data_IF_504194762399
#
_entry.id   IF_504194762399
#
_cell.length_a   1.000
_cell.length_b   1.000
_cell.length_c   1.000
_cell.angle_alpha   90.00
_cell.angle_beta   90.00
_cell.angle_gamma   90.00
#
_symmetry.space_group_name_H-M   'P 1'
#
loop_
_entity.id
_entity.type
_entity.pdbx_description
1 polymer ?
#
# COMPACT_ATOMS: atom_id res chain seq x y z
N UNK A 1 -7.13 -4.04 -15.85
CA UNK A 1 -8.04 -3.05 -16.51
C UNK A 1 -6.99 -1.74 -16.12
N UNK A 2 -6.91 -1.03 -17.01
CA UNK A 2 -6.54 0.44 -17.62
C UNK A 2 -7.66 1.39 -16.98
N UNK A 3 -7.79 1.75 -15.84
CA UNK A 3 -8.61 2.91 -15.10
C UNK A 3 -8.53 3.94 -15.58
N UNK A 4 -8.89 4.63 -16.94
CA UNK A 4 -8.53 5.95 -17.16
C UNK A 4 -9.33 6.88 -16.57
N UNK A 5 -8.39 7.39 -15.75
CA UNK A 5 -9.28 8.67 -14.72
C UNK A 5 -9.63 9.94 -15.57
N UNK A 6 -10.93 10.01 -14.71
CA UNK A 6 -11.49 11.66 -15.72
C UNK A 6 -10.20 12.45 -15.26
N UNK A 7 -10.54 13.69 -16.11
CA UNK A 7 -9.90 14.72 -15.95
C UNK A 7 -9.95 15.95 -14.76
N UNK A 8 -12.00 15.34 -14.15
CA UNK A 8 -12.00 15.79 -12.83
C UNK A 8 -11.22 15.04 -11.56
N UNK A 9 -11.24 13.80 -11.98
CA UNK A 9 -10.61 12.97 -10.70
C UNK A 9 -9.35 13.08 -10.70
N UNK A 10 -8.51 13.35 -11.56
CA UNK A 10 -6.91 13.49 -11.96
C UNK A 10 -6.54 14.97 -11.31
N UNK A 11 -7.05 15.96 -11.51
CA UNK A 11 -7.46 17.35 -10.56
C UNK A 11 -7.78 16.84 -9.00
N UNK A 12 -8.77 16.01 -8.76
CA UNK A 12 -9.40 15.58 -7.56
C UNK A 12 -7.79 15.22 -6.84
N UNK A 13 -7.03 14.09 -7.23
CA UNK A 13 -6.04 13.58 -6.49
C UNK A 13 -4.94 14.25 -6.77
N UNK A 14 -4.86 15.09 -7.52
CA UNK A 14 -3.65 15.88 -7.36
C UNK A 14 -3.43 16.65 -5.89
N UNK A 15 -4.86 17.15 -5.59
CA UNK A 15 -4.70 17.95 -4.30
C UNK A 15 -4.26 17.24 -3.50
N UNK A 16 -4.69 15.96 -3.23
CA UNK A 16 -4.39 15.00 -1.67
C UNK A 16 -3.23 14.14 -2.63
N UNK A 17 -2.24 14.41 -3.36
CA UNK A 17 -0.88 13.93 -3.61
C UNK A 17 -0.02 14.33 -2.03
N UNK A 18 0.48 15.91 -2.10
CA UNK A 18 1.64 16.02 -1.24
C UNK A 18 1.16 15.39 0.09
N UNK A 19 0.02 15.49 0.46
CA UNK A 19 -0.48 14.92 1.91
C UNK A 19 -0.21 13.22 1.95
N UNK A 20 -0.43 12.60 0.83
CA UNK A 20 -0.20 11.19 0.53
C UNK A 20 1.03 10.82 0.31
N UNK A 21 1.88 11.82 -0.35
CA UNK A 21 3.10 11.52 -0.17
C UNK A 21 3.81 11.46 1.03
N UNK A 22 3.39 12.28 1.96
CA UNK A 22 3.66 12.53 3.75
C UNK A 22 3.78 11.57 4.20
N UNK A 23 2.63 10.19 3.98
CA UNK A 23 2.21 8.80 4.60
C UNK A 23 3.08 8.09 4.11
N UNK A 24 3.73 7.90 2.62
CA UNK A 24 4.82 7.20 1.86
C UNK A 24 5.65 7.07 2.74
N UNK A 25 6.41 8.59 2.91
CA UNK A 25 7.85 8.66 3.48
C UNK A 25 7.72 8.44 4.98
N UNK A 26 6.73 8.67 5.44
CA UNK A 26 6.38 7.87 7.04
C UNK A 26 6.52 6.59 6.75
N UNK A 27 6.31 5.30 5.87
CA UNK A 27 6.64 4.31 5.83
C UNK A 27 7.76 3.83 5.62
N UNK A 28 8.52 4.96 4.61
CA UNK A 28 9.80 5.01 4.23
C UNK A 28 10.70 4.98 5.44
N UNK A 29 10.64 5.95 6.08
CA UNK A 29 11.44 5.69 7.75
C UNK A 29 11.16 5.11 8.47
N UNK A 30 9.76 4.56 8.95
CA UNK A 30 9.61 3.22 10.05
C UNK A 30 10.90 2.14 8.96
N UNK A 31 10.62 1.59 8.07
CA UNK A 31 11.48 0.69 7.62
C UNK A 31 12.96 0.74 7.66
N UNK A 32 12.94 2.09 7.45
CA UNK A 32 14.67 2.64 7.93
C UNK A 32 15.09 2.57 9.08
N UNK A 33 13.97 2.75 9.90
CA UNK A 33 14.14 2.81 11.45
C UNK A 33 14.36 1.25 11.91
N UNK A 34 13.47 0.09 11.86
CA UNK A 34 13.70 -0.69 12.15
C UNK A 34 13.34 -1.98 10.80
N UNK A 35 14.76 -2.03 10.44
CA UNK A 35 15.33 -3.15 9.28
C UNK A 35 14.48 -4.45 9.40
N UNK A 36 14.44 -4.71 10.55
CA UNK A 36 13.91 -6.11 10.87
C UNK A 36 12.21 -6.72 10.65
N UNK A 37 11.81 -5.14 10.36
CA UNK A 37 10.41 -5.30 10.14
C UNK A 37 10.14 -5.61 8.89
N UNK A 38 9.29 -6.83 8.48
CA UNK A 38 8.65 -7.20 7.07
C UNK A 38 7.28 -6.42 7.26
N UNK A 39 6.49 -6.62 8.16
CA UNK A 39 4.81 -5.74 8.23
C UNK A 39 4.71 -4.51 8.83
N UNK A 40 3.99 -3.76 8.59
CA UNK A 40 3.39 -2.29 8.74
C UNK A 40 1.56 -2.05 8.75
N UNK A 41 1.35 -2.11 9.98
CA UNK A 41 -0.23 -1.48 9.53
C UNK A 41 -0.43 -0.06 10.31
N UNK A 42 -1.27 0.56 9.41
CA UNK A 42 -1.36 1.83 10.32
C UNK A 42 -2.48 2.42 9.62
N UNK A 43 -3.22 3.12 10.71
CA UNK A 43 -4.54 4.19 9.74
C UNK A 43 -4.56 4.39 8.28
N UNK A 44 -5.55 4.46 7.66
CA UNK A 44 -5.30 5.20 6.27
C UNK A 44 -5.21 6.84 6.79
N UNK A 45 -4.80 7.62 5.70
CA UNK A 45 -4.47 9.36 6.10
C UNK A 45 -6.06 9.25 5.66
N UNK A 46 -6.60 10.74 5.79
CA UNK A 46 -7.86 11.25 4.99
C UNK A 46 -7.03 11.40 3.33
N UNK A 47 -6.17 11.87 3.07
CA UNK A 47 -5.54 11.87 1.74
C UNK A 47 -5.52 11.17 1.04
N UNK A 48 -4.83 9.82 1.31
CA UNK A 48 -5.15 8.70 0.89
C UNK A 48 -6.77 7.74 0.82
N UNK A 49 -7.16 8.22 2.12
CA UNK A 49 -8.49 7.91 1.99
C UNK A 49 -9.26 8.23 0.68
N UNK A 50 -9.46 9.49 0.23
CA UNK A 50 -9.87 10.29 -0.68
C UNK A 50 -9.19 9.97 -2.06
N UNK A 51 -7.78 9.70 -2.21
CA UNK A 51 -7.70 8.59 -3.21
C UNK A 51 -7.96 7.57 -3.65
N UNK A 52 -8.15 6.50 -2.79
CA UNK A 52 -8.65 5.64 -2.62
C UNK A 52 -9.91 5.85 -3.52
N UNK A 53 -10.79 6.55 -2.51
CA UNK A 53 -12.62 6.54 -3.20
C UNK A 53 -12.49 7.31 -4.32
N UNK A 54 -12.00 8.33 -4.78
CA UNK A 54 -11.78 8.68 -6.22
C UNK A 54 -11.33 7.22 -7.16
N UNK A 55 -10.15 6.75 -6.89
CA UNK A 55 -9.36 5.27 -7.71
C UNK A 55 -10.85 4.46 -7.75
N UNK A 56 -11.74 3.65 -6.69
CA UNK A 56 -12.87 2.85 -6.58
C UNK A 56 -14.33 3.60 -7.36
N UNK A 57 -13.33 5.03 -7.35
CA UNK A 57 -15.15 5.68 -8.04
C UNK A 57 -16.32 5.72 -6.73
N UNK A 58 -15.83 5.42 -5.47
CA UNK A 58 -17.25 5.04 -4.16
C UNK A 58 -16.52 5.36 -2.97
N UNK A 59 -17.64 6.05 -1.82
CA UNK A 59 -16.86 5.81 -1.12
C UNK A 59 -16.61 4.74 -0.27
N UNK A 60 -15.28 5.34 0.72
CA UNK A 60 -15.36 4.32 1.89
C UNK A 60 -15.81 3.52 2.94
N UNK A 61 -16.88 2.51 3.42
CA UNK A 61 -18.04 2.83 4.10
C UNK A 61 -17.34 1.63 5.46
N UNK A 62 -16.71 2.33 6.62
CA UNK A 62 -16.57 1.42 7.38
C UNK A 62 -17.89 1.36 8.49
N UNK A 63 -18.07 0.23 9.40
CA UNK A 63 -19.57 0.21 10.19
C UNK A 63 -18.82 1.14 11.22
N UNK A 64 -19.87 1.59 12.59
CA UNK A 64 -19.10 2.61 13.85
C UNK A 64 -17.87 1.53 13.87
N UNK A 65 -17.81 0.64 14.34
CA UNK A 65 -16.84 -0.37 15.24
C UNK A 65 -15.72 -0.66 14.35
N UNK A 66 -15.40 -0.14 13.11
CA UNK A 66 -14.45 -0.20 12.05
C UNK A 66 -13.58 0.83 11.65
N UNK A 67 -12.69 0.69 11.09
CA UNK A 67 -11.54 1.88 10.76
C UNK A 67 -10.77 1.16 9.36
N UNK A 68 -10.34 1.97 8.06
CA UNK A 68 -9.57 1.48 7.50
C UNK A 68 -8.34 1.96 7.74
N UNK A 69 -7.73 0.72 7.44
CA UNK A 69 -6.15 0.80 7.55
C UNK A 69 -5.37 0.56 5.99
N UNK A 70 -4.10 1.14 6.43
CA UNK A 70 -3.11 0.57 5.38
C UNK A 70 -2.15 -0.77 6.26
N UNK A 71 -2.28 -2.11 5.33
CA UNK A 71 -1.52 -3.17 5.44
C UNK A 71 0.05 -2.85 4.55
N UNK A 72 0.89 -3.43 4.81
CA UNK A 72 2.51 -3.31 4.04
C UNK A 72 3.08 -4.47 4.35
N UNK A 73 3.25 -5.34 3.28
CA UNK A 73 5.04 -5.70 3.42
C UNK A 73 5.80 -5.59 2.65
N UNK A 74 7.21 -5.63 3.62
CA UNK A 74 8.53 -4.96 3.12
C UNK A 74 8.96 -6.61 2.07
N UNK A 75 8.84 -6.24 0.53
CA UNK A 75 9.25 -7.59 -0.44
C UNK A 75 11.10 -7.54 -0.22
N UNK A 76 11.46 -6.41 -0.30
CA UNK A 76 13.16 -6.08 -0.33
C UNK A 76 13.08 -4.55 0.22
N UNK A 77 14.71 -4.10 0.17
CA UNK A 77 14.97 -2.53 0.42
C UNK A 77 14.20 -1.86 -0.41
N UNK A 78 13.82 -0.86 0.03
CA UNK A 78 12.81 0.48 -1.10
C UNK A 78 11.36 -0.33 -2.02
N UNK A 79 11.26 -1.76 -1.68
CA UNK A 79 9.90 -1.93 -2.32
C UNK A 79 9.65 -2.39 -1.65
N UNK A 80 7.73 -2.00 -1.88
CA UNK A 80 6.95 -2.69 -0.61
C UNK A 80 5.30 -2.98 -1.21
N UNK A 81 4.86 -3.54 -0.97
CA UNK A 81 3.30 -3.60 -1.47
C UNK A 81 2.27 -3.20 -0.60
N UNK A 82 1.43 -2.68 -0.77
CA UNK A 82 0.44 -1.87 -0.07
C UNK A 82 -0.84 -2.38 -0.80
N UNK A 83 -1.74 -2.53 0.55
CA UNK A 83 -3.30 -2.68 0.44
C UNK A 83 -3.84 -1.74 1.07
N UNK A 84 -5.43 -1.48 0.91
CA UNK A 84 -6.15 -0.58 1.96
C UNK A 84 -7.27 -1.75 2.55
N UNK A 85 -7.49 -1.83 3.70
CA UNK A 85 -8.50 -2.70 3.81
C UNK A 85 -9.35 -2.13 5.51
N UNK A 86 -10.69 -2.43 5.59
CA UNK A 86 -11.25 -2.07 6.63
C UNK A 86 -11.27 -3.40 7.73
N UNK A 87 -11.20 -3.11 8.89
CA UNK A 87 -11.28 -4.45 9.96
C UNK A 87 -11.59 -3.62 11.35
N UNK A 88 -11.66 -4.32 12.62
CA UNK A 88 -12.32 -3.46 13.62
C UNK A 88 -11.13 -1.75 14.07
N UNK A 89 -11.97 -1.37 14.70
CA UNK A 89 -11.36 0.07 15.31
C UNK A 89 -10.31 -0.11 16.56
N UNK A 90 -10.40 -1.53 17.35
CA UNK A 90 -9.85 -1.75 18.27
C UNK A 90 -8.39 -2.04 17.36
N UNK A 91 -7.93 -2.77 16.74
CA UNK A 91 -6.59 -2.52 15.72
C UNK A 91 -5.96 -1.37 15.84
N UNK A 92 -6.61 -0.56 16.45
CA UNK A 92 -5.75 0.70 16.47
C UNK A 92 -4.63 1.17 17.37
N UNK A 93 -3.35 1.68 17.40
CA UNK A 93 -2.90 1.72 18.34
C UNK A 93 -1.84 1.22 19.53
N UNK A 94 -1.39 0.01 19.17
CA UNK A 94 -0.25 -0.51 19.51
C UNK A 94 0.58 -0.95 18.33
N UNK A 95 1.99 -0.57 19.21
CA UNK A 95 3.00 -1.27 18.00
C UNK A 95 2.82 -2.76 17.85
N UNK A 96 1.84 -2.62 16.91
CA UNK A 96 2.07 -4.43 16.36
C UNK A 96 3.26 -5.14 16.33
N UNK A 97 3.90 -6.39 17.12
CA UNK A 97 4.51 -6.53 16.61
C UNK A 97 5.03 -6.65 15.23
N UNK A 98 5.84 -7.50 14.68
CA UNK A 98 6.12 -8.24 13.00
C UNK A 98 5.16 -9.32 13.00
N UNK A 99 5.12 -10.23 13.42
CA UNK A 99 4.16 -11.51 13.90
C UNK A 99 2.70 -10.93 13.26
N UNK A 100 2.38 -10.11 14.45
CA UNK A 100 0.72 -9.58 14.77
C UNK A 100 0.09 -8.93 13.41
N UNK A 101 1.20 -7.59 12.89
CA UNK A 101 1.47 -7.20 11.82
C UNK A 101 1.10 -8.14 10.53
N UNK A 102 1.86 -9.63 10.39
CA UNK A 102 2.51 -10.06 9.13
C UNK A 102 0.68 -11.37 9.39
N UNK A 103 0.30 -11.64 10.54
CA UNK A 103 -0.90 -12.48 10.71
C UNK A 103 -2.35 -11.80 10.07
N UNK A 104 -2.51 -10.24 9.85
CA UNK A 104 -3.58 -9.87 9.52
C UNK A 104 -2.94 -9.41 8.05
N UNK A 105 -1.82 -9.03 7.59
CA UNK A 105 -1.23 -9.02 6.05
C UNK A 105 -1.67 -10.41 5.49
N UNK A 106 -1.34 -11.47 6.25
CA UNK A 106 -1.29 -12.90 5.90
C UNK A 106 -2.74 -13.34 5.61
N UNK A 107 -3.72 -13.28 6.82
CA UNK A 107 -4.96 -13.55 6.59
C UNK A 107 -6.09 -12.61 5.52
N UNK A 108 -5.49 -11.34 5.05
CA UNK A 108 -6.08 -10.62 4.06
C UNK A 108 -5.50 -11.05 2.81
N UNK A 109 -4.41 -11.53 2.53
CA UNK A 109 -3.86 -12.07 1.08
C UNK A 109 -4.74 -13.48 0.86
N UNK A 110 -4.77 -14.43 1.50
CA UNK A 110 -5.15 -15.23 1.97
C UNK A 110 -7.06 -15.31 1.29
N UNK A 111 -7.40 -14.33 1.47
CA UNK A 111 -9.07 -13.97 1.07
C UNK A 111 -8.75 -13.24 -0.32
N UNK A 112 -8.00 -12.76 -1.12
CA UNK A 112 -7.60 -11.62 -1.68
C UNK A 112 -6.60 -12.86 -2.96
N UNK A 113 -6.94 -13.82 -3.60
CA UNK A 113 -6.20 -14.35 -4.74
C UNK A 113 -4.97 -13.04 -5.48
N UNK A 114 -5.82 -12.36 -6.20
CA UNK A 114 -4.85 -11.32 -6.52
C UNK A 114 -3.91 -10.57 -5.99
N UNK A 115 -3.70 -10.13 -4.67
CA UNK A 115 -2.98 -9.80 -3.44
C UNK A 115 -1.67 -10.62 -3.74
N UNK A 116 -1.87 -12.09 -3.62
CA UNK A 116 -0.80 -13.22 -3.84
C UNK A 116 -0.31 -12.90 -5.29
N UNK A 117 -1.43 -13.06 -5.79
CA UNK A 117 -0.56 -12.93 -7.40
C UNK A 117 0.28 -11.57 -7.70
N UNK A 118 0.11 -10.27 -7.31
CA UNK A 118 0.71 -9.14 -7.49
C UNK A 118 1.93 -9.47 -6.56
N UNK A 119 1.90 -10.00 -5.40
CA UNK A 119 3.25 -9.96 -4.74
C UNK A 119 4.04 -10.95 -5.64
N UNK A 120 3.63 -12.25 -6.15
CA UNK A 120 4.52 -13.02 -6.43
C UNK A 120 5.38 -12.46 -7.53
N UNK A 121 4.71 -11.53 -8.68
CA UNK A 121 4.80 -10.65 -9.67
C UNK A 121 5.94 -9.40 -9.03
N UNK A 122 5.83 -8.94 -8.13
CA UNK A 122 6.51 -8.25 -8.06
C UNK A 122 7.60 -8.70 -7.43
N UNK A 123 7.76 -9.88 -6.90
CA UNK A 123 8.68 -10.86 -5.96
C UNK A 123 10.01 -11.26 -7.26
N UNK A 124 9.02 -11.37 -8.65
CA UNK A 124 9.96 -11.80 -10.04
C UNK A 124 10.57 -10.66 -10.49
N UNK A 125 9.92 -9.79 -10.11
CA UNK A 125 10.83 -8.64 -10.79
C UNK A 125 11.56 -7.79 -9.95
N UNK A 126 11.59 -8.09 -8.75
CA UNK A 126 12.63 -7.30 -8.07
C UNK A 126 14.09 -8.92 -7.96
N UNK A 127 13.31 -9.98 -8.08
CA UNK A 127 14.47 -10.66 -7.98
C UNK A 127 15.23 -10.73 -9.31
N UNK A 128 15.20 -10.06 -10.58
CA UNK A 128 15.43 -10.14 -11.60
C UNK A 128 16.79 -9.21 -11.39
N UNK A 129 17.59 -9.79 -12.11
CA UNK A 129 19.06 -9.51 -12.01
C UNK A 129 18.70 -8.02 -12.66
N UNK A 130 19.55 -6.87 -12.47
CA UNK A 130 19.25 -5.62 -13.24
C UNK A 130 20.49 -6.04 -14.80
N UNK A 131 19.68 -6.61 -15.42
CA UNK A 131 20.11 -7.38 -16.94
C UNK A 131 19.09 -6.59 -17.59
N UNK A 132 20.18 -5.62 -19.04
CA UNK A 132 19.51 -4.89 -19.82
C UNK A 132 18.60 -4.13 -19.35
N UNK A 133 18.79 -3.03 -19.10
CA UNK A 133 18.49 -1.50 -19.74
C UNK A 133 18.92 -1.85 -20.79
N UNK A 134 17.26 -1.70 -21.83
CA UNK A 134 17.48 -1.57 -23.27
C UNK A 134 18.46 -0.03 -23.56
N UNK A 135 19.37 -0.32 -23.69
CA UNK A 135 20.47 0.52 -24.30
C UNK A 135 19.94 0.88 -25.59
N UNK A 136 19.99 2.11 -26.04
CA UNK A 136 20.26 2.83 -26.84
C UNK A 136 19.23 2.77 -27.99
N UNK A 137 18.03 3.39 -28.03
CA UNK A 137 16.99 4.24 -28.93
C UNK A 137 18.01 5.38 -29.25
N UNK A 138 19.24 5.12 -30.45
CA UNK A 138 19.80 5.76 -31.42
C UNK A 138 19.92 5.79 -32.71
N UNK A 139 19.99 6.76 -33.37
CA UNK A 139 19.45 7.15 -34.67
C UNK A 139 18.73 6.56 -35.84
#
# INVERSE_FOLDING_TARGET
>A
MTSTLTRQQRRAMQRHAAEADRAVEGDRRFFARWPDRTYRIRLLSQAERRQVEIFQGKPLRPEPDQAVFTVMKQLAPGVRMRATVIGPLESIGEELTDAEAGSIYESYADIHPAIRQREAMMRAAVCQPRGASQDGGGR
#
